data_IF_761942513451
#
_entry.id   IF_761942513451
#
_cell.length_a   1.000
_cell.length_b   1.000
_cell.length_c   1.000
_cell.angle_alpha   90.00
_cell.angle_beta   90.00
_cell.angle_gamma   90.00
#
_symmetry.space_group_name_H-M   'P 1'
#
loop_
_entity.id
_entity.type
_entity.pdbx_description
1 polymer ?
#
# COMPACT_ATOMS: atom_id res chain seq x y z
N UNK A 1 13.11 -1.20 4.45
CA UNK A 1 12.77 -1.59 5.60
C UNK A 1 11.73 -3.11 5.83
N UNK A 2 11.24 -3.35 6.74
CA UNK A 2 9.75 -4.27 6.70
C UNK A 2 8.93 -4.08 7.82
N UNK A 3 7.36 -3.99 7.39
CA UNK A 3 6.39 -3.75 7.97
C UNK A 3 5.42 -5.12 8.21
N UNK A 4 4.42 -5.48 9.38
CA UNK A 4 3.49 -6.14 9.07
C UNK A 4 2.35 -5.43 9.83
N UNK A 5 1.43 -4.91 9.34
CA UNK A 5 0.02 -4.21 9.86
C UNK A 5 -0.82 -5.02 10.20
N UNK A 6 -1.29 -5.03 11.15
CA UNK A 6 -2.42 -5.84 11.09
C UNK A 6 -4.06 -4.84 11.31
N UNK A 7 -4.99 -5.19 10.58
CA UNK A 7 -6.05 -4.42 10.46
C UNK A 7 -6.98 -4.85 11.86
N UNK A 8 -8.02 -4.22 12.50
CA UNK A 8 -9.02 -4.78 13.14
C UNK A 8 -9.65 -5.85 12.91
N UNK A 9 -9.58 -5.97 11.53
CA UNK A 9 -10.57 -7.57 11.00
C UNK A 9 -9.98 -8.72 11.14
N UNK A 10 -8.28 -8.69 11.58
CA UNK A 10 -7.46 -9.12 11.30
C UNK A 10 -6.74 -9.48 10.32
N UNK A 11 -7.01 -8.91 9.48
CA UNK A 11 -6.09 -8.81 7.90
C UNK A 11 -5.00 -8.51 7.99
N UNK A 12 -3.83 -8.97 7.13
CA UNK A 12 -2.74 -8.71 7.60
C UNK A 12 -2.24 -7.48 6.28
N UNK A 13 -1.72 -6.85 6.10
CA UNK A 13 -0.54 -6.19 4.92
C UNK A 13 0.62 -5.84 5.52
N UNK A 14 1.68 -6.80 4.65
CA UNK A 14 2.92 -7.29 4.95
C UNK A 14 3.61 -6.13 3.49
N UNK A 15 4.63 -5.78 4.14
CA UNK A 15 5.65 -4.81 3.15
C UNK A 15 6.99 -5.02 3.56
N UNK A 16 7.33 -5.56 2.25
CA UNK A 16 9.23 -5.11 2.53
C UNK A 16 9.44 -4.26 1.70
N UNK A 17 10.25 -3.26 2.00
CA UNK A 17 10.98 -2.14 1.61
C UNK A 17 12.74 -2.62 1.22
N UNK A 18 13.11 -3.03 -0.20
CA UNK A 18 14.55 -2.74 -0.28
C UNK A 18 15.01 -1.39 -0.98
N UNK A 19 15.71 -0.87 -0.81
CA UNK A 19 16.89 0.33 -1.80
C UNK A 19 17.86 0.01 -2.24
N UNK A 20 18.06 0.35 -3.65
CA UNK A 20 19.27 -0.07 -4.08
C UNK A 20 19.89 1.39 -4.75
N UNK A 21 20.55 1.92 -4.28
CA UNK A 21 21.09 3.22 -4.08
C UNK A 21 22.00 3.39 -5.42
N UNK A 22 22.56 2.51 -5.72
CA UNK A 22 23.63 2.38 -7.27
C UNK A 22 22.45 2.50 -8.32
N UNK A 23 21.58 1.74 -8.40
CA UNK A 23 20.48 1.51 -9.50
C UNK A 23 19.40 2.84 -9.71
N UNK A 24 19.41 3.39 -8.28
CA UNK A 24 18.69 4.62 -7.59
C UNK A 24 16.90 4.17 -7.63
N UNK A 25 16.78 2.92 -7.34
CA UNK A 25 15.61 1.93 -7.40
C UNK A 25 14.86 1.52 -6.04
N UNK A 26 14.22 1.52 -5.86
CA UNK A 26 13.82 0.35 -4.92
C UNK A 26 12.25 -0.55 -5.04
N UNK A 27 12.51 -1.77 -3.99
CA UNK A 27 11.22 -2.34 -4.23
C UNK A 27 10.52 -2.90 -3.38
N UNK A 28 9.05 -2.79 -3.65
CA UNK A 28 8.37 -3.37 -2.20
C UNK A 28 7.67 -4.22 -2.48
N UNK A 29 7.67 -5.18 -1.79
CA UNK A 29 7.52 -6.55 -2.13
C UNK A 29 6.50 -6.94 -0.55
N UNK A 30 4.84 -6.94 -1.62
CA UNK A 30 3.80 -7.36 -0.77
C UNK A 30 3.37 -9.03 -0.30
N UNK A 31 4.32 -9.80 -0.43
CA UNK A 31 4.77 -10.91 -0.17
C UNK A 31 4.25 -11.37 1.28
N UNK A 32 2.79 -12.25 1.48
CA UNK A 32 2.91 -12.40 3.06
C UNK A 32 1.52 -11.54 3.06
N UNK A 33 0.88 -10.62 2.52
CA UNK A 33 0.14 -9.74 2.55
C UNK A 33 -1.41 -11.34 2.42
N UNK A 34 -2.23 -11.06 3.24
CA UNK A 34 -3.51 -11.86 3.60
C UNK A 34 -4.42 -12.15 1.96
N UNK A 35 -4.90 -13.24 1.70
CA UNK A 35 -5.78 -13.56 1.35
C UNK A 35 -6.98 -12.55 0.98
N UNK A 36 -7.58 -12.88 -0.43
CA UNK A 36 -8.77 -11.80 -0.90
C UNK A 36 -9.63 -12.14 0.22
N UNK A 37 -10.21 -10.82 0.40
CA UNK A 37 -11.61 -10.98 1.78
C UNK A 37 -12.54 -10.96 1.21
N UNK A 38 -13.67 -11.79 2.50
CA UNK A 38 -14.96 -12.09 1.98
C UNK A 38 -15.59 -10.59 1.82
N UNK A 39 -15.24 -9.51 2.29
CA UNK A 39 -15.80 -8.05 2.24
C UNK A 39 -15.64 -7.46 1.60
N UNK A 40 -15.89 -6.22 1.90
CA UNK A 40 -15.33 -4.77 0.82
C UNK A 40 -14.16 -4.46 1.19
N UNK A 41 -13.16 -5.11 2.18
CA UNK A 41 -12.21 -4.61 2.70
C UNK A 41 -10.41 -5.16 1.81
N UNK A 42 -10.97 -5.44 0.40
CA UNK A 42 -10.23 -5.93 -0.91
C UNK A 42 -9.89 -4.42 -1.94
N UNK A 43 -8.63 -3.86 -1.73
CA UNK A 43 -8.22 -2.96 -2.90
C UNK A 43 -7.21 -3.40 -4.27
N UNK A 44 -8.09 -2.82 -4.99
CA UNK A 44 -7.43 -3.21 -6.47
C UNK A 44 -5.99 -2.84 -6.19
N UNK A 45 -4.97 -3.44 -7.33
CA UNK A 45 -3.63 -3.49 -7.33
C UNK A 45 -3.45 -1.27 -8.33
N UNK A 46 -4.60 -0.86 -8.69
CA UNK A 46 -4.61 0.51 -8.74
C UNK A 46 -4.40 1.54 -7.76
N UNK A 47 -5.13 1.24 -6.66
CA UNK A 47 -5.51 1.73 -5.19
C UNK A 47 -3.87 1.52 -4.51
N UNK A 48 -3.39 0.36 -4.57
CA UNK A 48 -2.41 0.18 -3.98
C UNK A 48 -1.10 0.65 -4.53
N UNK A 49 -1.06 1.36 -6.13
CA UNK A 49 -0.13 1.57 -6.54
C UNK A 49 -0.19 3.38 -6.18
N UNK A 50 -1.64 3.24 -6.00
CA UNK A 50 -1.94 4.93 -5.91
C UNK A 50 -1.38 5.77 -4.02
N UNK A 51 -1.61 4.65 -3.43
CA UNK A 51 -1.00 4.59 -2.10
C UNK A 51 0.92 4.34 -1.83
N UNK A 52 1.63 3.78 -3.00
CA UNK A 52 2.85 4.10 -2.68
C UNK A 52 3.21 5.15 -3.31
N UNK A 53 2.45 5.78 -4.68
CA UNK A 53 3.08 6.79 -4.92
C UNK A 53 2.30 8.28 -3.95
N UNK A 54 1.84 8.13 -3.61
CA UNK A 54 1.73 8.95 -2.30
C UNK A 54 2.51 9.19 -1.14
N UNK A 55 2.65 8.22 -1.03
CA UNK A 55 4.30 7.90 0.52
C UNK A 55 5.40 8.41 -0.65
N UNK A 56 5.54 8.26 -1.39
CA UNK A 56 7.70 7.98 -1.83
C UNK A 56 7.10 9.54 -2.41
N UNK A 57 5.47 10.19 -2.47
CA UNK A 57 6.14 11.52 -3.14
C UNK A 57 6.04 12.09 -1.50
N UNK A 58 5.15 12.33 -0.11
CA UNK A 58 5.70 12.49 1.08
C UNK A 58 7.19 12.63 1.32
N UNK A 59 8.06 11.97 1.02
CA UNK A 59 9.43 11.84 1.37
C UNK A 59 9.88 12.80 0.54
N UNK A 60 9.99 13.19 -0.87
CA UNK A 60 10.68 13.44 -1.85
C UNK A 60 10.34 15.25 -1.52
N UNK A 61 11.46 15.72 -0.49
CA UNK A 61 11.27 17.16 -0.42
C UNK A 61 11.81 18.12 -1.67
N UNK A 62 10.78 17.81 -3.27
CA UNK A 62 11.29 18.64 -4.39
C UNK A 62 10.10 18.95 -4.71
N UNK A 63 9.70 19.48 -5.88
CA UNK A 63 8.64 19.41 -6.47
C UNK A 63 8.83 18.84 -7.52
N UNK A 64 8.92 17.49 -7.47
CA UNK A 64 8.64 16.61 -8.67
C UNK A 64 7.05 16.69 -9.17
N UNK A 65 7.01 16.01 -10.49
CA UNK A 65 5.82 16.42 -11.21
C UNK A 65 5.26 15.44 -11.35
N UNK A 66 4.02 14.91 -10.69
CA UNK A 66 3.40 13.92 -10.35
C UNK A 66 2.79 13.54 -11.64
N UNK A 67 4.14 12.35 -12.49
CA UNK A 67 3.50 11.59 -13.76
C UNK A 67 4.78 10.37 -13.04
N UNK A 68 3.82 9.40 -14.31
CA UNK A 68 4.69 8.15 -14.35
C UNK A 68 5.84 7.91 -14.26
N UNK A 69 6.48 8.94 -14.97
CA UNK A 69 8.10 8.88 -14.66
C UNK A 69 8.22 8.58 -13.12
N UNK A 70 8.02 8.88 -12.20
CA UNK A 70 8.33 8.75 -10.85
C UNK A 70 8.17 7.47 -10.52
N UNK A 71 7.38 6.44 -11.01
CA UNK A 71 7.15 4.99 -10.35
C UNK A 71 8.48 4.27 -11.40
N UNK A 72 8.96 4.95 -12.34
CA UNK A 72 10.08 3.91 -12.90
C UNK A 72 10.77 3.25 -12.04
N UNK A 73 11.48 4.13 -11.08
CA UNK A 73 12.35 3.61 -10.54
C UNK A 73 11.68 2.38 -8.94
N UNK A 74 10.68 2.35 -9.21
CA UNK A 74 10.24 1.63 -8.30
C UNK A 74 9.20 -0.03 -8.74
N UNK A 75 10.27 -0.86 -8.55
CA UNK A 75 9.11 -2.17 -8.68
C UNK A 75 8.14 -2.69 -7.47
N UNK A 76 7.21 -2.77 -7.61
CA UNK A 76 5.81 -3.40 -6.77
C UNK A 76 5.54 -4.71 -6.73
N UNK A 77 5.74 -5.85 -6.12
CA UNK A 77 5.25 -6.95 -5.97
C UNK A 77 4.27 -7.28 -5.72
N UNK A 78 2.79 -7.23 -6.06
CA UNK A 78 1.75 -7.64 -5.15
C UNK A 78 1.18 -9.12 -5.79
N UNK A 79 1.22 -10.03 -4.36
CA UNK A 79 0.53 -11.05 -4.89
C UNK A 79 -1.02 -11.59 -5.50
N UNK A 80 -1.12 -12.38 -6.26
CA UNK A 80 -2.66 -12.13 -7.01
C UNK A 80 -3.32 -13.24 -5.96
N UNK A 81 -4.85 -12.55 -5.79
CA UNK A 81 -5.66 -13.26 -5.39
C UNK A 81 -5.48 -13.06 -3.46
N UNK A 82 -4.33 -11.91 -3.79
CA UNK A 82 -4.22 -11.55 -2.36
C UNK A 82 -5.49 -10.03 -1.95
N UNK A 83 -5.85 -9.50 -0.94
CA UNK A 83 -6.19 -8.74 -0.63
C UNK A 83 -6.12 -7.02 -1.17
N UNK A 84 -4.82 -7.01 -1.75
CA UNK A 84 -4.36 -6.00 -2.27
C UNK A 84 -4.45 -6.15 -3.94
N UNK A 85 -4.70 -7.40 -4.58
CA UNK A 85 -4.43 -7.16 -6.29
C UNK A 85 -5.53 -8.68 -5.92
N UNK A 86 -7.16 -8.27 -5.62
CA UNK A 86 -8.30 -8.86 -5.51
C UNK A 86 -8.66 -9.45 -6.94
N UNK A 87 -9.66 -10.80 -7.12
CA UNK A 87 -9.92 -11.10 -8.54
C UNK A 87 -11.51 -10.65 -8.45
N UNK A 88 -11.89 -10.47 -9.72
CA UNK A 88 -13.51 -9.87 -9.76
C UNK A 88 -13.80 -11.79 -9.49
N UNK A 89 -15.23 -11.40 -8.72
CA UNK A 89 -16.06 -10.70 -8.16
C UNK A 89 -15.96 -10.02 -6.80
N UNK A 90 -14.81 -9.72 -6.39
CA UNK A 90 -14.49 -9.07 -5.21
C UNK A 90 -14.95 -7.84 -4.84
N UNK A 91 -15.40 -7.73 -3.31
CA UNK A 91 -16.13 -5.87 -3.58
C UNK A 91 -14.74 -5.25 -2.53
N UNK A 92 -14.81 -4.00 -3.19
CA UNK A 92 -13.37 -3.10 -2.95
C UNK A 92 -14.18 -2.21 -2.03
N UNK A 93 -15.26 -1.47 -2.38
CA UNK A 93 -15.93 -0.17 -1.50
C UNK A 93 -14.41 0.44 -0.84
N UNK A 94 -14.72 -0.75 0.33
CA UNK A 94 -13.72 -0.15 2.07
C UNK A 94 -12.50 -0.34 1.13
N UNK A 95 -11.83 -0.58 0.27
CA UNK A 95 -10.43 -0.84 -0.82
C UNK A 95 -9.82 0.48 -0.43
N UNK A 96 -10.64 1.61 -1.50
CA UNK A 96 -10.33 2.48 -1.41
C UNK A 96 -9.95 3.78 -0.24
N UNK A 97 -10.56 3.33 0.57
CA UNK A 97 -10.90 4.39 1.65
C UNK A 97 -10.30 3.66 2.81
N UNK A 98 -10.52 2.56 3.83
CA UNK A 98 -10.09 1.52 4.69
C UNK A 98 -8.20 1.14 4.80
N UNK A 99 -8.51 0.23 3.72
CA UNK A 99 -7.46 -0.39 3.02
C UNK A 99 -5.92 -0.05 2.42
N UNK A 100 -6.69 1.42 1.72
CA UNK A 100 -5.48 2.12 1.61
C UNK A 100 -4.49 3.33 2.21
N UNK A 101 -5.55 3.47 3.30
CA UNK A 101 -4.64 4.00 4.68
C UNK A 101 -4.13 3.23 5.04
N UNK A 102 -4.21 1.85 5.83
CA UNK A 102 -3.82 0.60 6.08
C UNK A 102 -2.20 0.29 5.06
N UNK A 103 -2.59 0.40 4.08
CA UNK A 103 -1.07 0.65 2.91
C UNK A 103 -0.31 1.46 3.30
N UNK A 104 -0.92 2.57 3.23
CA UNK A 104 -0.02 4.19 3.49
C UNK A 104 0.40 3.67 4.99
N UNK A 105 -0.09 3.42 6.12
CA UNK A 105 0.56 3.26 7.59
C UNK A 105 1.69 2.48 7.02
N UNK A 106 1.55 1.11 6.44
CA UNK A 106 2.44 -0.16 7.12
C UNK A 106 3.90 0.70 5.67
N UNK A 107 3.82 1.31 4.58
CA UNK A 107 4.47 1.61 4.26
C UNK A 107 5.59 2.55 4.66
N UNK A 108 4.66 3.39 5.62
CA UNK A 108 5.59 4.26 6.34
C UNK A 108 6.35 3.69 7.59
N UNK A 109 5.23 2.50 8.37
CA UNK A 109 6.35 1.83 8.69
C UNK A 109 7.24 0.69 8.73
N UNK A 110 7.54 0.81 7.05
CA UNK A 110 8.46 -0.15 6.92
C UNK A 110 9.50 0.87 6.39
N UNK A 111 9.70 2.23 6.34
CA UNK A 111 10.58 3.47 6.03
C UNK A 111 10.93 3.79 7.51
N UNK A 112 10.51 3.45 8.46
CA UNK A 112 10.73 4.03 9.90
C UNK A 112 10.23 5.12 10.02
N UNK A 113 9.18 5.74 9.29
CA UNK A 113 8.88 6.92 9.86
C UNK A 113 7.30 6.75 10.67
N UNK A 114 7.11 8.05 11.38
CA UNK A 114 5.40 8.09 11.99
C UNK A 114 4.30 7.23 11.26
N UNK A 115 3.70 5.88 11.33
CA UNK A 115 2.76 5.43 10.36
C UNK A 115 1.88 6.00 10.69
N UNK A 116 0.94 6.76 11.51
CA UNK A 116 -0.24 6.85 11.43
C UNK A 116 -0.59 8.07 12.58
N UNK A 117 -1.93 8.74 12.45
CA UNK A 117 -2.69 9.81 13.31
C UNK A 117 -3.87 8.74 13.07
N UNK A 118 -5.04 8.84 11.88
CA UNK A 118 -6.33 8.42 12.50
C UNK A 118 -6.98 7.17 11.97
N UNK A 119 -5.76 6.50 10.81
CA UNK A 119 -6.25 5.08 10.45
C UNK A 119 -7.04 4.96 9.58
N UNK A 120 -8.29 5.86 9.47
CA UNK A 120 -9.21 5.61 8.66
C UNK A 120 -9.61 7.46 8.04
N UNK A 121 -10.47 7.08 6.56
CA UNK A 121 -10.74 8.42 5.86
C UNK A 121 -12.41 8.41 6.61
N UNK A 122 -12.99 8.78 8.15
CA UNK A 122 -14.13 8.24 8.50
C UNK A 122 -14.84 8.17 7.76
N UNK A 123 -15.35 6.80 6.72
CA UNK A 123 -16.22 6.24 6.13
C UNK A 123 -16.90 6.05 6.86
N UNK A 124 -18.59 6.31 6.90
CA UNK A 124 -19.99 5.51 7.54
C UNK A 124 -20.34 4.85 7.11
N UNK A 125 -20.27 4.19 5.77
CA UNK A 125 -20.48 3.91 4.74
C UNK A 125 -19.82 2.88 4.45
N UNK A 126 -20.43 1.41 5.19
CA UNK A 126 -19.85 -0.19 4.78
C UNK A 126 -20.95 -1.15 3.78
#
# INVERSE_FOLDING_TARGET
GHCRYETDSGAVIQVRLTVDRDARSAHLDFTGTSPQQPGNANAPRSVVMAAVLYVFRTLVGEDIPLNSGCLKPLKVTIPSGSMLDPAYPAATVAGNVETSQAVTGALYGAIGGQAEGSGTMNNLTF
#
